data_IF_503210506630
#
_entry.id   IF_503210506630
#
_cell.length_a   1.000
_cell.length_b   1.000
_cell.length_c   1.000
_cell.angle_alpha   90.00
_cell.angle_beta   90.00
_cell.angle_gamma   90.00
#
_symmetry.space_group_name_H-M   'P 1'
#
loop_
_entity.id
_entity.type
_entity.pdbx_description
1 polymer ?
#
# COMPACT_ATOMS: atom_id res chain seq x y z
N UNK A 1 1.62 16.15 -6.46
CA UNK A 1 2.11 15.18 -7.32
C UNK A 1 0.60 14.00 -7.35
N UNK A 2 0.65 13.37 -8.53
CA UNK A 2 -0.21 11.94 -8.53
C UNK A 2 0.10 11.15 -7.28
N UNK A 3 0.90 10.86 -7.49
CA UNK A 3 1.99 9.82 -6.13
C UNK A 3 1.39 10.57 -4.96
N UNK A 4 1.38 11.62 -4.21
CA UNK A 4 0.94 12.30 -3.38
C UNK A 4 -0.23 11.97 -3.14
N UNK A 5 -1.30 12.80 -4.45
CA UNK A 5 -2.74 12.40 -4.26
C UNK A 5 -3.40 11.04 -3.74
N UNK A 6 -2.47 10.05 -4.72
CA UNK A 6 -2.91 8.28 -4.46
C UNK A 6 -2.48 7.97 -3.22
N UNK A 7 -1.58 8.83 -2.19
CA UNK A 7 -0.98 8.46 -1.04
C UNK A 7 -2.37 9.28 0.23
N UNK A 8 -2.91 9.97 -0.21
CA UNK A 8 -3.77 11.02 0.60
C UNK A 8 -4.71 9.98 0.35
N UNK A 9 -5.40 9.84 -1.16
CA UNK A 9 -6.44 8.86 -0.84
C UNK A 9 -6.79 7.43 -0.15
N UNK A 10 -5.48 6.90 -0.22
CA UNK A 10 -5.41 5.52 0.35
C UNK A 10 -5.41 5.71 2.38
N UNK A 11 -4.66 7.04 2.51
CA UNK A 11 -4.62 7.20 4.09
C UNK A 11 -5.62 8.16 4.60
N UNK A 12 -6.28 8.32 3.64
CA UNK A 12 -8.34 9.22 4.23
C UNK A 12 -8.73 7.43 3.78
N UNK A 13 -9.01 6.80 3.42
CA UNK A 13 -9.53 5.96 3.51
C UNK A 13 -9.44 5.05 4.78
N UNK A 14 -8.05 4.65 4.73
CA UNK A 14 -7.62 3.97 6.42
C UNK A 14 -8.17 4.51 7.36
N UNK A 15 -7.69 6.34 7.59
CA UNK A 15 -8.40 7.36 8.57
C UNK A 15 -9.93 6.96 8.73
N UNK A 16 -10.35 6.90 8.12
CA UNK A 16 -11.59 6.87 8.22
C UNK A 16 -12.66 6.09 8.29
N UNK A 17 -11.99 4.80 8.06
CA UNK A 17 -12.16 3.72 8.85
C UNK A 17 -11.87 3.22 10.23
N UNK A 18 -11.49 4.20 11.17
CA UNK A 18 -10.51 4.36 11.76
C UNK A 18 -9.55 3.20 12.22
N UNK A 19 -8.79 3.00 10.75
CA UNK A 19 -7.72 2.48 11.46
C UNK A 19 -6.50 3.37 11.40
N UNK A 20 -5.55 3.12 12.00
CA UNK A 20 -4.16 3.81 12.03
C UNK A 20 -3.61 3.30 10.55
N UNK A 21 -2.95 4.80 10.63
CA UNK A 21 -2.12 4.82 9.31
C UNK A 21 -0.84 5.30 8.93
N UNK A 22 0.10 4.86 8.42
CA UNK A 22 1.57 5.21 8.16
C UNK A 22 2.13 5.68 6.90
N UNK A 23 2.69 6.78 6.76
CA UNK A 23 3.00 7.38 5.34
C UNK A 23 4.79 7.18 5.39
N UNK A 24 5.35 6.85 4.19
CA UNK A 24 6.52 6.30 4.04
C UNK A 24 7.15 7.90 5.11
N UNK A 25 8.26 7.67 5.63
CA UNK A 25 8.97 8.28 6.32
C UNK A 25 9.53 9.36 5.48
N UNK A 26 9.93 9.21 4.32
CA UNK A 26 10.59 10.47 3.41
C UNK A 26 9.43 11.46 3.01
N UNK A 27 8.34 10.92 2.94
CA UNK A 27 6.76 11.71 2.76
C UNK A 27 6.04 12.55 3.66
N UNK A 28 6.37 12.14 4.70
CA UNK A 28 5.66 12.74 6.43
C UNK A 28 5.14 14.72 6.08
N UNK A 29 6.74 15.04 5.31
CA UNK A 29 5.56 16.70 5.25
C UNK A 29 4.93 16.88 3.92
N UNK A 30 4.50 16.21 3.37
CA UNK A 30 3.48 16.62 2.20
C UNK A 30 2.18 16.76 2.83
N UNK A 31 1.43 17.38 1.92
CA UNK A 31 0.60 17.92 1.62
C UNK A 31 -0.65 17.72 0.88
N UNK A 32 -2.15 17.78 0.67
CA UNK A 32 -2.50 17.58 -0.87
C UNK A 32 -4.20 18.58 -0.44
N UNK A 33 -4.62 19.17 -1.43
CA UNK A 33 -6.00 19.93 -1.43
C UNK A 33 -5.67 21.29 0.21
N UNK A 34 -4.36 21.26 0.60
CA UNK A 34 -4.62 22.29 1.57
C UNK A 34 -4.04 21.45 2.54
N UNK A 35 -4.28 20.15 3.18
CA UNK A 35 -4.68 19.40 4.26
C UNK A 35 -3.02 18.56 4.55
N UNK A 36 -2.62 18.45 5.52
CA UNK A 36 -1.42 18.03 5.55
C UNK A 36 -0.81 16.35 6.20
N UNK A 37 -0.18 15.35 5.87
CA UNK A 37 -0.75 14.09 5.70
C UNK A 37 -0.66 14.09 7.87
N UNK A 38 0.34 14.96 8.37
CA UNK A 38 0.61 14.74 9.76
C UNK A 38 -0.66 14.88 10.32
N UNK A 39 -1.70 15.49 9.75
CA UNK A 39 -2.83 16.48 10.40
C UNK A 39 -4.14 15.07 10.72
N UNK A 40 -3.79 13.60 9.78
CA UNK A 40 -5.04 13.26 9.66
C UNK A 40 -5.25 12.26 10.58
N UNK A 41 -6.29 11.77 11.65
CA UNK A 41 -6.52 10.89 12.43
C UNK A 41 -6.00 9.24 11.96
N UNK A 42 -5.31 8.98 13.23
CA UNK A 42 -5.05 7.95 12.93
C UNK A 42 -3.56 7.61 12.51
N UNK A 43 -3.28 8.75 12.52
CA UNK A 43 -1.33 8.87 11.50
C UNK A 43 -0.28 8.81 12.49
N UNK A 44 0.15 7.81 12.58
CA UNK A 44 1.64 7.33 13.47
C UNK A 44 2.33 7.84 13.80
N UNK A 45 3.32 8.40 14.66
CA UNK A 45 4.05 9.05 14.56
C UNK A 45 5.48 8.11 14.44
N UNK A 46 5.20 6.79 14.98
CA UNK A 46 5.98 5.74 14.58
C UNK A 46 5.70 4.21 14.83
N UNK A 47 5.97 3.87 13.88
CA UNK A 47 5.66 2.07 14.06
C UNK A 47 5.45 1.08 14.96
N UNK A 48 5.03 0.66 15.33
CA UNK A 48 5.33 -0.46 16.54
C UNK A 48 6.03 -1.32 15.74
N UNK A 49 7.09 -1.42 17.36
CA UNK A 49 8.59 -1.99 16.71
C UNK A 49 8.20 -3.41 17.02
N UNK A 50 7.78 -4.11 15.55
CA UNK A 50 7.53 -5.53 15.62
C UNK A 50 8.84 -6.45 14.67
N UNK A 51 9.52 -5.33 14.04
CA UNK A 51 10.57 -5.87 13.19
C UNK A 51 12.03 -5.12 14.39
N UNK A 52 13.20 -6.36 13.67
CA UNK A 52 14.39 -5.90 14.11
C UNK A 52 15.11 -4.60 13.42
N UNK A 53 16.14 -3.51 14.18
CA UNK A 53 16.17 -2.24 12.97
C UNK A 53 16.40 -2.26 11.94
N UNK A 54 16.83 -2.94 11.00
CA UNK A 54 17.32 -2.99 9.47
C UNK A 54 15.98 -3.29 9.16
N UNK A 55 14.99 -4.25 9.53
CA UNK A 55 13.67 -4.36 8.49
C UNK A 55 13.02 -3.21 8.49
N UNK A 56 12.99 -2.41 10.53
CA UNK A 56 12.31 -1.16 10.33
C UNK A 56 12.87 -0.25 10.02
N UNK A 57 13.75 -0.14 9.01
CA UNK A 57 14.03 1.01 8.24
C UNK A 57 13.23 0.73 6.62
N UNK A 58 13.61 -0.42 6.07
CA UNK A 58 12.59 -0.78 4.97
C UNK A 58 11.62 -0.66 5.02
N UNK A 59 10.42 -1.37 6.35
CA UNK A 59 9.05 -1.28 6.23
C UNK A 59 8.88 0.82 6.37
N UNK A 60 9.18 1.49 7.32
CA UNK A 60 9.01 3.06 7.28
C UNK A 60 9.41 3.65 6.12
N UNK A 61 10.03 2.94 4.49
CA UNK A 61 9.58 3.44 3.47
C UNK A 61 8.57 3.27 2.54
N UNK A 62 8.24 2.20 3.19
CA UNK A 62 6.72 1.34 2.51
C UNK A 62 5.46 2.66 1.94
N UNK A 63 4.92 3.14 1.01
CA UNK A 63 4.02 4.34 0.96
C UNK A 63 3.38 4.98 1.77
N UNK A 64 2.24 3.64 2.06
CA UNK A 64 1.60 3.66 2.64
C UNK A 64 1.39 2.60 3.54
N UNK A 65 0.58 2.35 5.09
CA UNK A 65 0.49 1.09 5.63
C UNK A 65 -1.20 1.55 6.49
N UNK A 66 -1.62 0.50 6.36
CA UNK A 66 -2.84 0.38 7.45
C UNK A 66 -2.71 -0.77 8.68
N UNK A 67 -2.63 -0.14 9.97
CA UNK A 67 -2.70 -1.03 10.81
C UNK A 67 -4.02 -1.15 12.11
N UNK A 68 -4.30 -2.24 12.40
CA UNK A 68 -5.51 -2.60 13.67
C UNK A 68 -4.47 -2.97 15.20
N UNK A 69 -4.71 -2.49 16.07
CA UNK A 69 -4.30 -2.99 16.84
C UNK A 69 -2.67 -3.28 17.21
N UNK A 70 -1.89 -2.26 16.15
CA UNK A 70 -0.54 -2.68 16.61
C UNK A 70 0.18 -3.39 15.00
N UNK A 71 -1.06 -4.29 14.41
CA UNK A 71 -1.13 -5.16 13.40
C UNK A 71 -1.06 -5.09 12.24
N UNK A 72 0.00 -4.67 11.33
CA UNK A 72 -0.40 -4.47 9.90
C UNK A 72 -1.75 -5.12 9.26
N UNK A 73 -2.63 -4.37 8.51
CA UNK A 73 -4.08 -4.74 7.78
C UNK A 73 -3.87 -4.96 6.20
N UNK A 74 -3.02 -3.90 5.94
CA UNK A 74 -2.38 -3.75 4.44
C UNK A 74 -1.09 -2.80 4.34
N UNK A 75 -0.82 -2.96 2.85
CA UNK A 75 0.72 -2.69 2.78
C UNK A 75 -0.06 -2.00 1.58
N UNK A 76 0.48 -0.65 0.82
CA UNK A 76 0.62 -0.12 -0.38
C UNK A 76 1.97 0.20 -0.92
N UNK A 77 1.91 0.13 -2.36
CA UNK A 77 3.22 0.68 -3.00
C UNK A 77 2.84 1.51 -4.29
N UNK A 78 3.28 2.53 -4.34
CA UNK A 78 2.83 3.87 -5.30
C UNK A 78 3.88 3.72 -6.40
N UNK A 79 3.39 3.24 -7.59
CA UNK A 79 3.98 3.23 -9.03
C UNK A 79 3.82 4.72 -10.01
N UNK A 80 3.98 5.71 -9.14
CA UNK A 80 3.73 6.90 -10.13
C UNK A 80 4.90 7.45 -11.30
N UNK A 81 6.16 6.56 -10.77
CA UNK A 81 7.13 7.13 -11.99
C UNK A 81 7.81 5.98 -12.47
N UNK A 82 9.33 6.26 -12.91
CA UNK A 82 10.03 4.94 -13.74
C UNK A 82 10.31 3.86 -12.88
N UNK A 83 10.57 3.85 -11.77
CA UNK A 83 11.33 2.18 -10.81
C UNK A 83 9.97 1.28 -9.95
N UNK A 84 9.65 0.57 -10.77
CA UNK A 84 8.45 -0.44 -10.05
C UNK A 84 9.34 -1.40 -9.24
N UNK A 85 10.44 -1.18 -9.29
CA UNK A 85 11.54 -2.33 -8.71
C UNK A 85 11.74 -1.90 -7.51
N UNK A 86 11.81 -0.61 -6.94
CA UNK A 86 12.15 -0.65 -5.60
C UNK A 86 10.85 -0.66 -4.38
N UNK A 87 9.47 -0.25 -5.22
CA UNK A 87 8.23 -0.63 -4.69
C UNK A 87 8.32 -2.32 -4.07
N UNK A 88 8.96 -3.33 -5.08
CA UNK A 88 8.44 -4.73 -5.14
C UNK A 88 9.58 -5.26 -4.27
N UNK A 89 11.00 -4.59 -4.26
CA UNK A 89 11.72 -4.93 -3.21
C UNK A 89 11.57 -4.66 -1.64
N UNK A 90 10.66 -3.50 -1.22
CA UNK A 90 10.65 -3.19 0.22
C UNK A 90 9.36 -4.32 0.27
N UNK A 91 8.87 -4.38 -0.56
CA UNK A 91 7.52 -5.76 -0.48
C UNK A 91 8.19 -6.92 -0.27
N UNK A 92 9.24 -7.76 -1.32
CA UNK A 92 9.92 -8.73 -0.94
C UNK A 92 10.59 -8.94 0.53
N UNK A 93 10.92 -7.85 0.94
CA UNK A 93 12.24 -8.04 2.32
C UNK A 93 10.94 -7.66 3.32
N UNK A 94 9.23 -7.29 3.24
CA UNK A 94 8.70 -7.26 4.52
C UNK A 94 8.22 -8.78 4.21
N UNK A 95 7.94 -9.45 3.33
CA UNK A 95 7.62 -11.03 3.03
C UNK A 95 9.04 -11.78 3.41
N UNK A 96 10.16 -11.88 3.08
CA UNK A 96 10.68 -12.13 3.98
C UNK A 96 11.04 -12.38 5.03
N UNK A 97 10.92 -11.19 6.16
CA UNK A 97 11.01 -10.67 7.50
C UNK A 97 9.75 -11.21 8.25
N UNK A 98 8.68 -11.84 7.33
CA UNK A 98 7.45 -12.17 8.12
C UNK A 98 6.90 -13.40 7.18
N UNK A 99 7.21 -14.57 6.97
CA UNK A 99 7.01 -15.44 6.59
C UNK A 99 5.56 -16.01 6.43
N UNK A 100 5.06 -15.82 8.12
CA UNK A 100 3.39 -15.94 8.32
C UNK A 100 2.86 -14.79 7.95
N UNK A 101 2.93 -13.53 7.77
CA UNK A 101 2.72 -12.42 6.97
C UNK A 101 1.11 -12.68 6.53
N UNK A 102 0.26 -12.70 6.55
CA UNK A 102 -1.05 -12.59 6.02
C UNK A 102 -1.91 -11.18 5.16
N UNK A 103 -1.51 -10.66 5.25
CA UNK A 103 -2.13 -9.52 4.53
C UNK A 103 -1.71 -9.57 3.44
N UNK A 104 -2.91 -8.40 2.31
CA UNK A 104 -2.97 -8.27 1.59
C UNK A 104 -1.97 -6.88 1.05
N UNK A 105 -1.15 -7.15 0.20
CA UNK A 105 -0.46 -6.23 -0.65
C UNK A 105 -0.34 -6.07 -1.80
N UNK A 106 -0.81 -3.99 -1.93
CA UNK A 106 -1.25 -3.72 -3.11
C UNK A 106 -0.18 -2.94 -3.50
N UNK A 107 -0.45 -3.36 -5.03
CA UNK A 107 0.83 -2.57 -5.93
C UNK A 107 -0.46 -1.31 -6.76
N UNK A 108 -0.08 -0.50 -6.77
CA UNK A 108 -1.34 1.17 -6.93
C UNK A 108 -0.38 1.50 -7.99
N UNK A 109 -0.95 1.69 -9.27
CA UNK A 109 -0.23 2.29 -10.32
C UNK A 109 -1.17 2.55 -11.69
N UNK A 110 -1.23 3.83 -12.56
CA UNK A 110 -1.62 4.27 -13.48
C UNK A 110 -2.21 3.01 -14.00
N UNK A 111 -3.02 2.68 -14.99
CA UNK A 111 -3.80 1.98 -15.80
C UNK A 111 -2.79 1.36 -16.79
N UNK A 112 -2.08 2.32 -17.51
CA UNK A 112 -1.20 2.19 -18.49
C UNK A 112 -0.22 0.98 -18.14
N UNK A 113 0.17 1.17 -17.07
CA UNK A 113 1.43 0.41 -15.86
C UNK A 113 1.10 -0.86 -15.76
N UNK A 114 -0.19 -1.19 -15.94
CA UNK A 114 -1.18 -2.28 -15.37
C UNK A 114 -0.11 -4.04 -15.96
N UNK A 115 0.62 -3.54 -17.33
CA UNK A 115 1.30 -4.89 -18.18
C UNK A 115 2.35 -5.08 -17.56
N UNK A 116 3.00 -4.00 -17.09
CA UNK A 116 4.45 -3.52 -16.70
C UNK A 116 4.87 -4.05 -15.27
N UNK A 117 3.39 -3.78 -14.53
CA UNK A 117 3.48 -4.47 -12.94
C UNK A 117 3.57 -5.64 -12.93
N UNK A 118 2.43 -6.37 -13.73
CA UNK A 118 2.16 -7.76 -13.83
C UNK A 118 3.27 -8.46 -14.38
N UNK A 119 3.97 -8.13 -15.48
CA UNK A 119 5.28 -8.45 -15.69
C UNK A 119 6.90 -8.55 -14.95
N UNK A 120 6.81 -7.39 -13.85
CA UNK A 120 7.89 -7.20 -12.97
C UNK A 120 7.86 -7.80 -11.71
N UNK A 121 6.25 -7.89 -11.02
CA UNK A 121 6.22 -8.69 -9.73
C UNK A 121 6.16 -10.43 -10.54
N UNK A 122 5.88 -10.81 -11.65
CA UNK A 122 6.02 -12.31 -11.91
C UNK A 122 7.68 -12.79 -12.03
N UNK A 123 8.91 -11.66 -12.27
CA UNK A 123 9.85 -11.85 -12.39
C UNK A 123 10.49 -13.09 -11.66
N UNK A 124 11.25 -13.77 -12.02
CA UNK A 124 12.03 -15.16 -11.94
C UNK A 124 12.07 -14.90 -10.00
N UNK A 125 13.15 -14.29 -9.92
CA UNK A 125 13.30 -13.72 -8.83
C UNK A 125 12.64 -13.27 -7.45
N UNK A 126 11.38 -12.95 -8.05
CA UNK A 126 9.87 -13.13 -6.69
C UNK A 126 9.34 -14.31 -6.54
N UNK A 127 9.48 -14.87 -7.73
CA UNK A 127 8.45 -16.13 -8.01
C UNK A 127 9.03 -17.62 -7.17
N UNK A 128 10.51 -17.19 -6.57
CA UNK A 128 11.59 -17.89 -6.00
C UNK A 128 10.79 -17.88 -4.17
N UNK A 129 10.39 -16.67 -3.45
CA UNK A 129 9.81 -16.42 -2.01
C UNK A 129 8.71 -16.87 -2.20
N UNK A 130 8.54 -17.41 -1.08
CA UNK A 130 7.98 -18.45 0.15
C UNK A 130 7.43 -17.77 1.05
N UNK A 131 5.47 -16.98 0.70
CA UNK A 131 4.81 -17.30 -0.96
C UNK A 131 5.66 -16.64 -1.90
N UNK A 132 5.20 -16.79 -3.00
CA UNK A 132 6.21 -15.94 -4.54
C UNK A 132 5.03 -14.42 -3.86
N UNK A 133 5.66 -13.84 -4.62
CA UNK A 133 5.38 -12.35 -4.31
C UNK A 133 3.79 -12.27 -5.28
N UNK A 134 3.99 -12.36 -6.24
CA UNK A 134 2.68 -12.59 -7.21
C UNK A 134 1.83 -13.10 -6.42
N UNK A 135 1.90 -13.99 -5.87
CA UNK A 135 0.52 -14.61 -5.20
C UNK A 135 -0.28 -14.05 -3.78
N UNK A 136 0.63 -12.80 -3.34
CA UNK A 136 0.14 -12.01 -2.56
C UNK A 136 -0.21 -10.86 -2.69
N UNK A 137 0.84 -10.25 -3.59
CA UNK A 137 0.46 -8.78 -4.06
C UNK A 137 -0.78 -8.67 -4.89
N UNK A 138 -1.66 -7.98 -4.91
CA UNK A 138 -2.52 -7.67 -5.68
C UNK A 138 -2.18 -6.09 -6.36
N UNK A 139 -2.94 -5.59 -7.99
CA UNK A 139 -2.99 -4.85 -8.61
C UNK A 139 -3.83 -3.80 -8.34
N UNK A 140 -3.64 -2.62 -8.27
CA UNK A 140 -5.10 -1.67 -8.09
C UNK A 140 -4.69 -0.37 -9.22
N UNK A 141 -5.54 -0.35 -9.97
CA UNK A 141 -5.24 1.19 -10.94
C UNK A 141 -5.89 2.52 -10.31
N UNK A 142 -5.29 3.37 -10.24
CA UNK A 142 -5.28 4.82 -10.39
C UNK A 142 -7.00 4.96 -10.57
N UNK A 143 -6.87 4.59 -11.52
CA UNK A 143 -9.07 4.73 -11.85
C UNK A 143 -9.73 4.42 -11.12
N UNK A 144 -9.42 3.23 -10.65
CA UNK A 144 -10.16 2.24 -9.75
C UNK A 144 -10.30 2.81 -8.18
N UNK A 145 -9.05 3.16 -7.66
CA UNK A 145 -8.93 3.33 -6.76
C UNK A 145 -9.55 5.13 -6.56
N UNK A 146 -9.34 6.11 -7.78
CA UNK A 146 -10.21 7.18 -7.71
C UNK A 146 -11.92 7.00 -7.56
N UNK A 147 -12.64 5.92 -8.57
CA UNK A 147 -13.95 5.84 -8.86
C UNK A 147 -13.84 5.63 -7.33
N UNK A 148 -13.56 4.57 -7.00
CA UNK A 148 -14.17 3.55 -5.64
C UNK A 148 -14.14 4.31 -4.33
N UNK A 149 -12.87 5.37 -4.49
CA UNK A 149 -12.82 6.61 -3.58
C UNK A 149 -14.21 7.52 -3.48
N UNK A 150 -14.76 8.25 -4.76
CA UNK A 150 -15.98 8.91 -4.90
C UNK A 150 -16.91 8.09 -4.17
N UNK A 151 -16.71 6.60 -4.62
CA UNK A 151 -18.33 6.18 -4.51
C UNK A 151 -18.41 5.72 -2.78
N UNK A 152 -17.67 5.61 -2.17
CA UNK A 152 -17.26 5.25 -0.89
C UNK A 152 -17.57 6.54 0.13
N UNK A 153 -16.59 7.67 -0.39
CA UNK A 153 -16.59 9.34 0.17
C UNK A 153 -18.07 9.16 1.07
N UNK A 154 -19.48 9.29 1.12
CA UNK A 154 -20.74 9.29 1.97
C UNK A 154 -20.59 8.45 2.36
N UNK A 155 -20.13 7.18 2.47
CA UNK A 155 -20.86 5.81 3.56
C UNK A 155 -18.63 5.53 4.22
N UNK A 156 -18.24 6.65 4.09
CA UNK A 156 -16.46 6.21 4.80
C UNK A 156 -17.12 5.22 6.19
N UNK A 157 -17.70 6.09 7.33
CA UNK A 157 -17.93 5.34 8.79
C UNK A 157 -18.61 4.21 8.67
N UNK A 158 -18.87 3.40 7.50
CA UNK A 158 -19.42 2.22 7.41
C UNK A 158 -18.49 1.32 6.59
N UNK A 159 -17.70 1.72 6.05
CA UNK A 159 -16.62 1.03 4.80
C UNK A 159 -15.86 -0.04 5.41
N UNK A 160 -15.34 -0.77 4.97
CA UNK A 160 -14.40 -1.94 5.72
C UNK A 160 -13.07 -1.84 4.52
N UNK A 161 -11.65 -2.48 4.69
CA UNK A 161 -10.99 -2.67 3.86
C UNK A 161 -11.09 -3.33 2.80
N UNK A 162 -12.18 -5.06 2.57
CA UNK A 162 -12.85 -5.61 2.04
C UNK A 162 -12.95 -4.66 0.57
N UNK A 163 -13.53 -3.66 0.77
CA UNK A 163 -13.82 -2.30 -0.39
C UNK A 163 -12.57 -2.32 -1.64
N UNK A 164 -11.75 -2.73 -1.04
CA UNK A 164 -10.32 -2.96 -2.32
C UNK A 164 -10.60 -4.23 -3.21
N UNK A 165 -10.97 -5.09 -2.38
CA UNK A 165 -10.94 -6.47 -3.27
C UNK A 165 -11.73 -6.24 -4.63
N UNK A 166 -12.64 -5.71 -4.66
CA UNK A 166 -13.56 -5.36 -5.85
C UNK A 166 -12.82 -4.84 -6.97
N UNK A 167 -11.85 -4.12 -6.46
CA UNK A 167 -10.81 -3.26 -7.22
C UNK A 167 -9.41 -3.66 -7.23
N UNK A 168 -9.12 -4.18 -6.76
CA UNK A 168 -8.26 -5.54 -6.59
C UNK A 168 -7.70 -6.45 -7.10
N UNK A 169 -7.08 -6.18 -8.39
CA UNK A 169 -6.75 -7.33 -9.60
C UNK A 169 -5.64 -8.31 -9.10
N UNK A 170 -6.09 -9.66 -9.38
CA UNK A 170 -4.93 -10.81 -9.05
C UNK A 170 -3.32 -10.47 -9.60
N UNK A 171 -2.41 -10.60 -9.17
CA UNK A 171 -0.77 -10.47 -9.96
C UNK A 171 -0.75 -12.03 -10.78
N UNK A 172 -1.41 -12.88 -10.01
CA UNK A 172 -0.79 -14.26 -10.42
C UNK A 172 -1.16 -14.44 -12.04
N UNK A 173 -0.34 -15.04 -13.16
CA UNK A 173 -0.61 -14.60 -14.09
C UNK A 173 -0.99 -16.81 -14.06
N UNK A 174 -2.29 -17.03 -14.57
CA UNK A 174 -2.84 -17.87 -14.74
C UNK A 174 -2.15 -18.45 -15.78
#
# INVERSE_FOLDING_TARGET
STHTEIQWLLLHLGSAMGLDVWVARNDRGRSYAGQRFADLPGMLTELPRQFDPASMTIVELIDVLWLQEQSIVAAFEIESTSSIYSGLLRMADLVALQPNLHIPLYLVAPDSRRQKVLSEVNRPTFRRLRPALASICRYIPFSGLRSRYQEVLPLLPHVNPSMLDTIAEPCDSV
#
